data_IF_910110848780
#
_entry.id   IF_910110848780
#
_cell.length_a   1.000
_cell.length_b   1.000
_cell.length_c   1.000
_cell.angle_alpha   90.00
_cell.angle_beta   90.00
_cell.angle_gamma   90.00
#
_symmetry.space_group_name_H-M   'P 1'
#
loop_
_entity.id
_entity.type
_entity.pdbx_description
1 polymer ?
#
# COMPACT_ATOMS: atom_id res chain seq x y z
N UNK A 1 -17.22 -9.65 -11.95
CA UNK A 1 -16.61 -10.60 -11.12
C UNK A 1 -14.99 -11.06 -11.86
N UNK A 2 -15.37 -11.67 -12.83
CA UNK A 2 -14.42 -11.84 -13.78
C UNK A 2 -13.28 -10.67 -14.44
N UNK A 3 -13.68 -9.79 -14.82
CA UNK A 3 -12.76 -8.64 -14.90
C UNK A 3 -11.90 -8.37 -14.34
N UNK A 4 -12.54 -8.37 -12.16
CA UNK A 4 -11.85 -8.21 -11.38
C UNK A 4 -10.19 -8.90 -10.97
N UNK A 5 -10.66 -10.21 -11.45
CA UNK A 5 -9.60 -11.52 -10.93
C UNK A 5 -8.53 -11.31 -12.50
N UNK A 6 -8.77 -11.19 -13.70
CA UNK A 6 -8.06 -10.91 -14.75
C UNK A 6 -7.12 -9.65 -14.52
N UNK A 7 -7.86 -8.59 -14.14
CA UNK A 7 -6.83 -7.28 -13.49
C UNK A 7 -6.27 -8.02 -12.75
N UNK A 8 -6.81 -8.90 -11.52
CA UNK A 8 -5.14 -8.84 -10.03
C UNK A 8 -4.42 -10.05 -10.86
N UNK A 9 -5.08 -10.49 -11.77
CA UNK A 9 -3.58 -11.77 -12.24
C UNK A 9 -2.57 -10.54 -12.87
N UNK A 10 -3.29 -10.43 -14.27
CA UNK A 10 -2.47 -9.44 -14.89
C UNK A 10 -1.28 -8.45 -13.77
N UNK A 11 -1.93 -8.04 -12.85
CA UNK A 11 -0.87 -7.16 -11.91
C UNK A 11 -0.09 -8.43 -10.94
N UNK A 12 -0.41 -9.70 -10.35
CA UNK A 12 0.34 -10.23 -10.09
C UNK A 12 1.37 -11.19 -11.04
N UNK A 13 1.19 -11.34 -12.33
CA UNK A 13 2.16 -11.92 -12.98
C UNK A 13 3.78 -10.31 -13.27
N UNK A 14 3.51 -9.64 -12.21
CA UNK A 14 4.87 -8.75 -12.29
C UNK A 14 6.09 -9.60 -11.51
N UNK A 15 7.47 -9.31 -12.38
CA UNK A 15 8.31 -10.03 -11.62
C UNK A 15 8.60 -9.99 -10.45
N UNK A 16 8.51 -8.87 -9.70
CA UNK A 16 8.52 -8.84 -8.25
C UNK A 16 7.64 -9.76 -7.27
N UNK A 17 6.59 -9.69 -7.85
CA UNK A 17 5.79 -10.68 -6.49
C UNK A 17 6.37 -12.55 -7.15
N UNK A 18 7.14 -12.30 -8.01
CA UNK A 18 7.74 -14.52 -8.35
C UNK A 18 8.77 -14.33 -7.69
N UNK A 19 9.85 -13.76 -7.25
CA UNK A 19 11.36 -13.17 -7.21
C UNK A 19 11.84 -12.26 -6.66
N UNK A 20 10.89 -11.06 -6.24
CA UNK A 20 10.97 -10.50 -5.13
C UNK A 20 11.46 -10.75 -3.74
N UNK A 21 12.09 -9.73 -3.08
CA UNK A 21 12.25 -10.00 -1.89
C UNK A 21 11.12 -9.50 -0.86
N UNK A 22 10.40 -10.49 0.10
CA UNK A 22 8.87 -10.27 -0.02
C UNK A 22 8.93 -9.93 1.88
N UNK A 23 8.46 -8.75 2.24
CA UNK A 23 8.83 -8.61 3.62
C UNK A 23 7.13 -8.10 4.11
N UNK A 24 6.53 -8.28 5.35
CA UNK A 24 5.49 -8.02 5.91
C UNK A 24 5.76 -6.39 6.52
N UNK A 25 5.12 -5.40 5.98
CA UNK A 25 4.89 -4.12 6.35
C UNK A 25 4.16 -4.30 7.85
N UNK A 26 4.54 -3.48 8.60
CA UNK A 26 4.37 -2.91 9.77
C UNK A 26 3.07 -1.72 9.77
N UNK A 27 1.80 -1.91 10.19
CA UNK A 27 0.64 -0.95 9.97
C UNK A 27 0.71 -0.46 11.56
N UNK A 28 1.06 1.05 11.48
CA UNK A 28 1.17 1.47 12.94
C UNK A 28 0.26 2.69 13.22
N UNK A 29 -0.40 3.13 14.21
CA UNK A 29 -1.53 4.12 14.64
C UNK A 29 -1.22 5.20 13.46
N UNK A 30 -2.45 5.34 13.02
CA UNK A 30 -2.75 6.52 12.67
C UNK A 30 -3.45 8.01 13.25
N UNK A 31 -3.95 8.04 14.56
CA UNK A 31 -3.75 8.80 15.98
C UNK A 31 -4.02 7.77 17.10
N UNK A 32 -3.60 8.61 18.07
CA UNK A 32 -3.27 7.58 19.46
C UNK A 32 -4.67 6.72 20.02
N UNK A 33 -5.77 7.05 19.79
CA UNK A 33 -6.78 6.54 20.22
C UNK A 33 -7.83 5.88 18.92
N UNK A 34 -7.30 5.69 17.80
CA UNK A 34 -7.48 4.47 16.84
C UNK A 34 -6.77 3.66 17.05
N UNK A 35 -7.61 2.44 17.24
CA UNK A 35 -6.66 0.97 17.27
C UNK A 35 -6.89 0.42 15.66
N UNK A 36 -7.79 0.56 14.75
CA UNK A 36 -8.18 -0.26 13.61
C UNK A 36 -6.52 -0.23 13.02
N UNK A 37 -5.74 -0.18 12.93
CA UNK A 37 -4.71 -0.10 12.58
C UNK A 37 -4.52 -1.63 12.12
N UNK A 38 -4.51 -2.00 13.66
CA UNK A 38 -4.17 -3.71 13.82
C UNK A 38 -5.30 -4.38 12.69
N UNK A 39 -6.26 -3.61 11.85
CA UNK A 39 -7.40 -4.03 11.30
C UNK A 39 -6.09 -4.53 9.44
N UNK A 40 -4.97 -3.95 9.52
CA UNK A 40 -4.54 -4.22 8.11
C UNK A 40 -3.80 -5.33 7.57
N UNK A 41 -3.63 -6.11 7.25
CA UNK A 41 -2.79 -6.86 6.57
C UNK A 41 -1.99 -6.46 5.23
N UNK A 42 -0.53 -6.58 5.45
CA UNK A 42 0.12 -5.41 4.29
C UNK A 42 1.65 -6.06 4.12
N UNK A 43 1.86 -6.06 2.91
CA UNK A 43 3.32 -6.61 2.13
C UNK A 43 3.82 -6.16 1.53
N UNK A 44 5.01 -5.75 1.45
CA UNK A 44 5.56 -5.17 0.16
C UNK A 44 6.55 -6.40 -0.52
N UNK A 45 7.15 -6.35 -1.92
CA UNK A 45 7.56 -7.29 -2.58
C UNK A 45 8.45 -6.34 -3.03
N UNK A 46 9.83 -6.45 -3.27
CA UNK A 46 10.93 -5.63 -3.56
C UNK A 46 12.27 -6.44 -4.73
N UNK A 47 11.97 -5.70 -5.66
CA UNK A 47 13.07 -6.35 -6.97
C UNK A 47 13.40 -5.25 -7.45
N UNK A 48 15.00 -5.37 -7.44
CA UNK A 48 15.73 -4.40 -8.76
C UNK A 48 15.70 -2.70 -8.15
N UNK A 49 14.74 -1.84 -8.68
CA UNK A 49 14.23 -0.43 -8.87
C UNK A 49 12.62 -0.55 -8.54
N UNK A 50 11.83 -1.59 -8.17
CA UNK A 50 10.77 -1.89 -7.95
C UNK A 50 10.08 -2.08 -6.48
N UNK A 51 9.25 -1.77 -5.96
CA UNK A 51 8.78 -1.98 -4.76
C UNK A 51 7.18 -2.06 -5.11
N UNK A 52 6.78 -3.17 -5.40
CA UNK A 52 5.29 -3.78 -5.06
C UNK A 52 4.67 -3.43 -3.47
N UNK A 53 3.40 -2.59 -3.06
CA UNK A 53 3.10 -2.84 -1.91
C UNK A 53 1.58 -3.58 -1.86
N UNK A 54 1.27 -4.46 -1.12
CA UNK A 54 -0.24 -4.73 -0.47
C UNK A 54 -0.37 -4.66 0.66
N UNK A 55 -1.85 -3.74 0.50
CA UNK A 55 -2.51 -3.55 1.82
C UNK A 55 -4.15 -3.91 1.83
N UNK A 56 -4.38 -4.87 2.90
CA UNK A 56 -5.95 -5.08 2.80
C UNK A 56 -6.13 -4.50 4.18
N UNK A 57 -7.44 -3.82 4.23
CA UNK A 57 -8.09 -3.54 5.86
C UNK A 57 -9.03 -5.32 5.67
N UNK A 58 -8.64 -6.13 6.68
CA UNK A 58 -9.14 -7.40 6.99
C UNK A 58 -10.20 -7.25 8.26
N UNK A 59 -11.09 -6.33 8.25
CA UNK A 59 -11.95 -5.88 9.20
C UNK A 59 -13.58 -5.90 8.58
N UNK A 60 -14.50 -5.54 9.24
CA UNK A 60 -16.27 -5.18 8.98
C UNK A 60 -16.01 -3.89 9.54
N UNK A 61 -14.93 -3.49 9.94
CA UNK A 61 -14.82 -1.35 10.53
C UNK A 61 -14.11 -0.72 9.57
N UNK A 62 -14.53 0.73 9.05
CA UNK A 62 -13.90 1.92 8.64
C UNK A 62 -12.41 2.01 9.36
N UNK A 63 -11.22 1.54 8.41
CA UNK A 63 -9.80 1.64 9.44
C UNK A 63 -9.03 2.70 9.02
N UNK A 64 -8.12 3.26 9.55
CA UNK A 64 -6.73 4.02 9.27
C UNK A 64 -5.49 2.89 9.47
N UNK A 65 -4.37 3.80 9.02
CA UNK A 65 -3.09 3.17 9.34
C UNK A 65 -2.11 4.36 8.72
N UNK A 66 -0.96 4.14 9.33
CA UNK A 66 0.35 4.93 8.75
C UNK A 66 1.03 3.57 8.41
N UNK A 67 1.26 3.17 7.45
CA UNK A 67 2.17 1.83 7.17
C UNK A 67 3.71 2.25 7.15
N UNK A 68 4.17 1.34 7.51
CA UNK A 68 5.85 1.76 7.35
C UNK A 68 6.30 1.01 6.23
N UNK A 69 6.89 2.04 5.36
CA UNK A 69 7.30 1.61 4.19
C UNK A 69 8.40 2.77 3.56
N UNK A 70 9.33 2.50 3.40
CA UNK A 70 10.15 3.58 2.68
C UNK A 70 9.92 3.88 1.10
N UNK A 71 9.49 5.16 0.78
CA UNK A 71 8.76 5.39 -0.24
C UNK A 71 9.48 6.31 -0.78
N UNK A 72 10.34 6.84 -1.98
CA UNK A 72 11.08 8.13 -2.53
C UNK A 72 9.55 8.89 -2.53
N UNK A 73 9.96 10.14 -2.04
CA UNK A 73 9.41 11.48 -2.45
C UNK A 73 10.31 12.10 -3.77
N UNK A 74 9.70 13.01 -4.53
CA UNK A 74 10.39 13.93 -5.75
C UNK A 74 10.04 15.19 -4.60
N UNK A 75 10.86 16.13 -4.51
CA UNK A 75 10.81 17.36 -4.02
C UNK A 75 9.27 17.46 -2.42
N UNK A 76 8.31 18.07 -2.68
CA UNK A 76 7.72 18.01 -1.75
C UNK A 76 6.40 17.10 -1.79
N UNK A 77 6.52 16.04 -2.36
CA UNK A 77 5.51 15.00 -2.70
C UNK A 77 6.26 13.61 -2.90
N UNK A 78 5.46 12.79 -2.78
CA UNK A 78 5.49 11.75 -3.43
C UNK A 78 3.79 11.25 -3.93
N UNK A 79 4.65 10.38 -5.42
CA UNK A 79 3.13 10.33 -6.43
C UNK A 79 3.58 8.44 -6.44
N UNK A 80 2.30 8.00 -6.04
CA UNK A 80 2.55 6.21 -6.28
C UNK A 80 0.99 6.04 -6.69
N UNK A 81 1.36 5.09 -7.65
CA UNK A 81 0.33 4.78 -8.68
C UNK A 81 -0.20 2.99 -8.25
N UNK A 82 -1.74 2.92 -7.56
CA UNK A 82 -2.64 2.06 -7.80
C UNK A 82 -3.17 1.46 -8.72
N UNK A 83 -2.38 0.24 -8.67
CA UNK A 83 -2.91 -0.51 -9.48
C UNK A 83 -4.16 -0.83 -10.10
N UNK A 84 -4.75 -1.53 -9.28
CA UNK A 84 -6.17 -1.82 -9.12
C UNK A 84 -7.13 -0.68 -9.59
N UNK A 85 -7.25 0.25 -8.89
CA UNK A 85 -7.87 1.84 -9.44
C UNK A 85 -7.37 2.50 -10.44
N UNK A 86 -6.38 1.95 -11.32
CA UNK A 86 -5.79 2.82 -12.34
C UNK A 86 -5.34 4.39 -11.93
N UNK A 87 -5.17 4.69 -10.69
CA UNK A 87 -5.05 6.16 -9.91
C UNK A 87 -3.65 6.54 -9.34
N UNK A 88 -2.95 7.69 -9.72
CA UNK A 88 -2.14 8.42 -8.63
C UNK A 88 -2.81 8.89 -7.83
N UNK A 89 -2.10 8.43 -6.62
CA UNK A 89 -2.22 8.97 -5.50
C UNK A 89 -0.76 9.92 -5.12
N UNK A 90 -1.20 10.99 -4.46
CA UNK A 90 -0.01 12.16 -4.61
C UNK A 90 -0.04 12.53 -2.65
N UNK A 91 0.94 12.15 -2.01
CA UNK A 91 1.11 12.43 -0.57
C UNK A 91 2.11 13.44 -0.63
N UNK A 92 1.88 14.41 0.48
CA UNK A 92 3.18 15.45 1.36
C UNK A 92 4.43 14.38 1.38
N UNK A 93 5.65 15.62 1.06
CA UNK A 93 6.80 14.67 1.64
C UNK A 93 6.88 14.31 3.01
N UNK A 94 6.42 15.46 3.72
CA UNK A 94 6.66 15.19 5.51
C UNK A 94 5.70 13.88 5.48
N UNK A 95 4.53 13.43 4.98
CA UNK A 95 4.02 12.47 5.42
C UNK A 95 4.21 10.99 5.51
N UNK A 96 4.68 11.19 4.15
CA UNK A 96 5.52 9.79 3.74
C UNK A 96 6.72 9.00 4.37
N UNK A 97 7.38 10.63 4.91
CA UNK A 97 8.77 10.60 5.72
C UNK A 97 8.40 9.90 6.84
N UNK A 98 7.19 9.78 7.73
CA UNK A 98 6.70 8.95 8.56
C UNK A 98 6.01 7.60 8.52
N UNK A 99 5.55 7.76 7.25
CA UNK A 99 5.25 6.19 6.56
C UNK A 99 4.27 6.41 5.26
N UNK A 100 3.47 5.47 4.76
CA UNK A 100 2.45 5.81 3.68
C UNK A 100 0.80 6.03 4.61
N UNK A 101 0.58 7.42 4.97
CA UNK A 101 -1.18 6.95 5.25
C UNK A 101 -2.26 6.37 4.80
N UNK A 102 -2.83 5.73 5.27
CA UNK A 102 -3.64 4.91 4.87
C UNK A 102 -5.02 5.52 5.11
N UNK A 103 -6.12 6.47 5.29
CA UNK A 103 -7.11 7.13 6.06
C UNK A 103 -8.64 6.33 5.61
N UNK A 104 -9.28 6.13 6.56
CA UNK A 104 -10.79 5.80 5.99
C UNK A 104 -10.67 4.46 4.99
N UNK A 105 -9.83 3.40 5.23
CA UNK A 105 -10.64 2.66 4.16
C UNK A 105 -11.59 1.75 4.57
N UNK A 106 -12.06 1.68 3.87
CA UNK A 106 -13.53 0.44 3.77
C UNK A 106 -13.28 -0.78 4.06
N UNK A 107 -14.92 -1.42 4.90
CA UNK A 107 -13.77 -3.35 5.40
C UNK A 107 -13.91 -3.81 4.06
N UNK A 108 -12.77 -4.43 4.14
CA UNK A 108 -12.00 -5.53 3.22
C UNK A 108 -11.92 -4.70 1.75
N UNK A 109 -11.66 -3.47 1.95
CA UNK A 109 -10.48 -2.56 1.22
C UNK A 109 -9.14 -2.88 1.43
N UNK A 110 -8.77 -2.92 -0.03
CA UNK A 110 -7.72 -2.81 -0.19
C UNK A 110 -6.51 -1.97 -1.24
N UNK A 111 -5.10 -1.87 -1.34
CA UNK A 111 -4.62 -1.22 -2.39
C UNK A 111 -3.41 -2.14 -2.95
N UNK A 112 -3.11 -1.81 -4.11
CA UNK A 112 -2.01 -2.12 -4.66
C UNK A 112 -0.97 -1.42 -5.39
N UNK A 113 0.27 -0.79 -4.61
CA UNK A 113 0.73 0.05 -5.33
C UNK A 113 2.26 -0.34 -5.89
N UNK A 114 2.35 0.38 -6.83
CA UNK A 114 3.43 0.03 -7.60
C UNK A 114 4.12 1.85 -6.89
N UNK A 115 5.56 1.28 -6.66
CA UNK A 115 6.04 2.23 -6.39
C UNK A 115 8.11 2.08 -6.97
N UNK A 116 8.29 2.85 -7.35
CA UNK A 116 10.33 3.20 -7.91
C UNK A 116 11.00 3.03 -6.74
N UNK A 117 11.87 2.61 -6.68
CA UNK A 117 12.68 2.76 -5.47
C UNK A 117 14.22 3.23 -6.17
#
# INVERSE_FOLDING_TARGET
MEKFYEHLLLIADHPAFHGGEWNLCEPLPYNPEDKTYRNFISFNWIQRRTMKIVVVNYSQEISSCLLKVNIKSKGDSAVLFEEMSDRFFTFKAENISQGLPLENVHPYGFFVFDCEM
#
